data_IF_671976518530
#
_entry.id   IF_671976518530
#
_cell.length_a   1.000
_cell.length_b   1.000
_cell.length_c   1.000
_cell.angle_alpha   90.00
_cell.angle_beta   90.00
_cell.angle_gamma   90.00
#
_symmetry.space_group_name_H-M   'P 1'
#
loop_
_entity.id
_entity.type
_entity.pdbx_description
1 polymer ?
#
# COMPACT_ATOMS: atom_id res chain seq x y z
N UNK A 1 14.75 2.09 -14.30
CA UNK A 1 15.28 3.12 -13.58
C UNK A 1 16.43 3.99 -14.09
N UNK A 2 17.32 3.66 -14.73
CA UNK A 2 18.58 4.05 -15.05
C UNK A 2 18.18 5.43 -16.06
N UNK A 3 17.36 5.73 -16.68
CA UNK A 3 16.92 6.36 -17.22
C UNK A 3 16.71 7.82 -16.76
N UNK A 4 15.56 7.55 -15.61
CA UNK A 4 15.28 8.92 -14.53
C UNK A 4 16.77 8.98 -13.58
N UNK A 5 17.76 8.28 -13.65
CA UNK A 5 18.76 8.10 -12.76
C UNK A 5 19.34 9.43 -13.36
N UNK A 6 19.73 8.92 -15.15
CA UNK A 6 20.35 10.09 -15.51
C UNK A 6 19.93 11.66 -15.47
N UNK A 7 18.41 11.59 -15.54
CA UNK A 7 17.83 12.94 -15.49
C UNK A 7 17.90 13.24 -14.08
N UNK A 8 18.51 12.86 -13.48
CA UNK A 8 18.70 13.22 -11.50
C UNK A 8 17.61 13.53 -11.13
N UNK A 9 16.79 12.86 -10.97
CA UNK A 9 15.76 13.35 -10.06
C UNK A 9 16.15 13.08 -8.54
N UNK A 10 15.29 13.86 -7.83
CA UNK A 10 15.78 14.00 -6.21
C UNK A 10 14.24 13.48 -5.69
N UNK A 11 13.24 12.92 -6.53
CA UNK A 11 11.95 12.33 -5.78
C UNK A 11 11.73 11.62 -7.03
N UNK A 12 10.82 10.35 -6.85
CA UNK A 12 10.54 9.42 -7.26
C UNK A 12 9.02 9.16 -6.54
N UNK A 13 8.20 8.91 -7.19
CA UNK A 13 6.56 8.41 -7.24
C UNK A 13 6.62 7.07 -7.10
N UNK A 14 5.79 6.04 -6.49
CA UNK A 14 5.41 4.72 -6.60
C UNK A 14 3.98 4.70 -7.23
N UNK A 15 3.90 5.47 -8.15
CA UNK A 15 2.82 5.69 -8.98
C UNK A 15 1.74 4.26 -9.62
N UNK A 16 2.12 3.19 -8.63
CA UNK A 16 1.23 2.07 -9.10
C UNK A 16 1.21 1.19 -7.54
N UNK A 17 -0.27 0.43 -7.16
CA UNK A 17 -0.50 0.16 -6.36
C UNK A 17 0.60 -1.28 -5.83
N UNK A 18 0.82 -1.90 -6.50
CA UNK A 18 2.26 -2.70 -6.36
C UNK A 18 3.42 -2.60 -6.27
N UNK A 19 4.45 -1.16 -6.50
CA UNK A 19 5.28 -1.25 -6.20
C UNK A 19 5.87 -0.67 -4.63
N UNK A 20 5.20 -0.13 -3.72
CA UNK A 20 5.41 -0.50 -2.56
C UNK A 20 6.49 -1.79 -1.97
N UNK A 21 5.47 -3.07 -2.46
CA UNK A 21 6.47 -4.06 -2.14
C UNK A 21 7.76 -4.57 -3.28
N UNK A 22 7.52 -3.66 -3.84
CA UNK A 22 9.19 -3.98 -4.58
C UNK A 22 9.93 -2.75 -3.82
N UNK A 23 9.68 -1.57 -3.21
CA UNK A 23 10.04 -0.58 -2.39
C UNK A 23 11.94 -0.85 -1.89
N UNK A 24 12.08 -2.17 -1.59
CA UNK A 24 13.34 -2.73 -0.91
C UNK A 24 14.43 -2.79 -2.20
N UNK A 25 13.28 -3.46 -3.06
CA UNK A 25 14.46 -3.70 -4.31
C UNK A 25 14.24 -2.56 -5.38
N UNK A 26 13.81 -1.15 -5.80
CA UNK A 26 13.96 -0.28 -5.69
C UNK A 26 14.78 0.77 -5.34
N UNK A 27 15.16 0.76 -4.04
CA UNK A 27 16.07 1.58 -3.01
C UNK A 27 17.06 1.40 -3.06
N UNK A 28 17.52 -0.30 -3.46
CA UNK A 28 18.68 -0.66 -3.67
C UNK A 28 19.37 -0.10 -5.22
N UNK A 29 18.66 0.26 -5.78
CA UNK A 29 18.85 0.90 -7.97
C UNK A 29 19.03 2.09 -7.72
N UNK A 30 17.86 2.86 -6.82
CA UNK A 30 18.21 4.23 -6.82
C UNK A 30 19.11 5.25 -5.65
N UNK A 31 19.54 4.34 -4.71
CA UNK A 31 20.17 4.73 -4.07
C UNK A 31 19.48 5.56 -2.43
N UNK A 32 19.94 6.04 -1.68
CA UNK A 32 19.38 6.86 -0.27
C UNK A 32 18.87 8.07 -0.99
N UNK A 33 19.68 8.83 -1.71
CA UNK A 33 19.36 10.05 -1.97
C UNK A 33 18.27 10.95 -2.78
N UNK A 34 17.46 9.79 -3.35
CA UNK A 34 15.84 10.48 -4.21
C UNK A 34 15.14 9.70 -2.87
N UNK A 35 14.02 10.68 -2.65
CA UNK A 35 13.58 10.32 -2.23
C UNK A 35 12.35 9.68 -2.79
N UNK A 36 11.48 8.81 -1.92
CA UNK A 36 10.35 7.59 -2.39
C UNK A 36 9.03 8.05 -1.81
N UNK A 37 8.28 8.38 -2.72
CA UNK A 37 6.70 8.94 -2.16
C UNK A 37 5.99 8.05 -2.46
N UNK A 38 5.41 7.38 -1.57
CA UNK A 38 4.22 6.24 -1.83
C UNK A 38 3.05 6.83 -1.96
N UNK A 39 2.03 6.51 -2.80
CA UNK A 39 0.91 6.80 -3.27
C UNK A 39 -0.53 5.92 -2.29
N UNK A 40 0.06 5.30 -2.01
CA UNK A 40 -0.89 4.74 -0.57
C UNK A 40 -0.30 5.75 0.87
N UNK A 41 0.91 6.00 1.15
CA UNK A 41 0.58 6.58 2.36
C UNK A 41 0.35 8.38 1.90
N UNK A 42 0.51 8.99 1.05
CA UNK A 42 -0.13 10.32 0.58
C UNK A 42 -2.13 10.06 0.58
N UNK A 43 -2.52 8.99 0.05
CA UNK A 43 -4.10 8.84 0.03
C UNK A 43 -5.02 8.95 1.20
N UNK A 44 -4.02 8.01 2.35
CA UNK A 44 -4.27 7.58 3.42
C UNK A 44 -3.68 8.81 4.69
N UNK A 45 -3.05 9.77 4.72
CA UNK A 45 -2.80 11.29 5.08
C UNK A 45 -4.43 12.14 4.94
N UNK A 46 -4.01 12.08 3.34
CA UNK A 46 -5.55 13.02 3.18
C UNK A 46 -6.68 12.49 3.83
N UNK A 47 -6.84 11.44 3.45
CA UNK A 47 -8.15 10.65 4.29
C UNK A 47 -8.41 10.91 5.96
N UNK A 48 -7.26 10.88 6.41
CA UNK A 48 -7.28 11.65 8.02
C UNK A 48 -7.23 12.50 8.00
N UNK A 49 -6.99 13.34 7.06
CA UNK A 49 -7.25 14.90 7.24
C UNK A 49 -8.39 15.86 6.71
N UNK A 50 -9.08 15.00 5.86
CA UNK A 50 -10.45 15.14 5.15
C UNK A 50 -11.31 14.43 6.50
N UNK A 51 -10.65 13.62 6.93
CA UNK A 51 -12.15 12.99 8.10
C UNK A 51 -11.94 13.51 9.53
N UNK A 52 -10.62 14.36 9.70
CA UNK A 52 -10.29 14.54 10.93
C UNK A 52 -10.15 13.28 11.89
N UNK A 53 -9.57 12.53 11.44
CA UNK A 53 -9.78 11.41 12.06
C UNK A 53 -8.67 11.32 13.29
N UNK A 54 -8.67 11.07 14.45
CA UNK A 54 -7.92 10.32 15.21
C UNK A 54 -7.05 9.88 15.13
N UNK A 55 -5.85 10.17 15.17
CA UNK A 55 -4.42 9.09 15.20
C UNK A 55 -4.07 8.47 16.02
N UNK A 56 -4.69 8.60 17.28
CA UNK A 56 -4.23 8.06 18.41
C UNK A 56 -5.15 6.17 18.73
N UNK A 57 -4.06 5.35 18.63
CA UNK A 57 -4.36 4.10 19.03
C UNK A 57 -5.42 4.19 20.24
N UNK A 58 -6.94 4.60 19.88
CA UNK A 58 -7.74 4.18 20.97
C UNK A 58 -7.72 2.43 20.76
N UNK A 59 -7.57 1.90 21.75
CA UNK A 59 -7.17 0.43 22.39
C UNK A 59 -9.23 -0.13 22.43
N UNK A 60 -9.73 0.85 22.47
CA UNK A 60 -11.56 0.62 22.38
C UNK A 60 -12.13 0.97 20.70
N UNK A 61 -11.36 0.88 19.90
CA UNK A 61 -11.88 0.80 18.44
C UNK A 61 -12.14 -0.76 18.39
N UNK A 62 -13.02 -1.37 17.97
CA UNK A 62 -13.35 -2.23 17.26
C UNK A 62 -13.80 -2.19 15.65
N UNK A 63 -12.60 -1.94 14.71
CA UNK A 63 -13.23 -1.73 13.35
C UNK A 63 -13.57 -2.67 12.69
N UNK A 64 -14.69 -2.55 11.82
CA UNK A 64 -15.18 -3.54 11.14
C UNK A 64 -14.36 -3.86 9.68
N UNK A 65 -14.02 -4.63 8.84
CA UNK A 65 -13.36 -4.63 7.73
C UNK A 65 -13.78 -6.08 6.90
N UNK A 66 -14.40 -5.51 5.78
CA UNK A 66 -14.95 -6.49 5.06
C UNK A 66 -14.22 -6.08 3.73
N UNK A 67 -13.81 -7.65 3.07
CA UNK A 67 -13.64 -7.84 1.96
C UNK A 67 -13.81 -8.39 0.52
N UNK A 68 -14.27 -7.71 -0.27
CA UNK A 68 -15.20 -8.22 -1.74
C UNK A 68 -13.98 -8.11 -3.15
N UNK A 69 -14.44 -9.52 -3.54
CA UNK A 69 -13.61 -9.57 -4.53
C UNK A 69 -14.48 -10.29 -5.74
N UNK A 70 -14.06 -10.21 -7.28
CA UNK A 70 -14.83 -10.62 -8.06
C UNK A 70 -14.25 -11.85 -9.00
N UNK A 71 -13.30 -12.49 -8.30
CA UNK A 71 -12.42 -13.55 -9.17
C UNK A 71 -12.64 -14.25 -7.39
N UNK A 72 -12.58 -15.54 -7.67
CA UNK A 72 -12.00 -16.72 -6.36
C UNK A 72 -10.83 -17.37 -6.97
N UNK A 73 -9.63 -16.50 -7.73
CA UNK A 73 -8.54 -17.02 -7.61
C UNK A 73 -8.08 -17.64 -6.77
N UNK A 74 -7.59 -18.76 -5.85
CA UNK A 74 -7.07 -18.56 -4.64
C UNK A 74 -5.34 -17.94 -5.09
N UNK A 75 -4.77 -18.00 -5.89
CA UNK A 75 -3.77 -16.64 -6.14
C UNK A 75 -3.50 -15.61 -5.38
N UNK A 76 -5.03 -15.24 -5.95
CA UNK A 76 -5.29 -13.69 -5.03
C UNK A 76 -5.47 -13.54 -3.92
N UNK A 77 -6.25 -14.62 -2.98
CA UNK A 77 -5.98 -14.62 -1.86
C UNK A 77 -5.16 -14.96 -0.63
N UNK A 78 -3.93 -15.58 -1.79
CA UNK A 78 -2.74 -15.71 -0.82
C UNK A 78 -1.61 -14.75 -1.37
N UNK A 79 -1.68 -13.79 -1.93
CA UNK A 79 -1.25 -12.74 -2.36
C UNK A 79 -1.44 -11.71 -1.38
N UNK A 80 -2.82 -11.51 -1.24
CA UNK A 80 -3.56 -10.25 -0.36
C UNK A 80 -2.79 -11.08 1.17
N UNK A 81 -3.07 -12.47 1.96
CA UNK A 81 -2.03 -12.85 2.85
C UNK A 81 -1.05 -12.52 3.00
N UNK A 82 -0.40 -12.55 2.18
CA UNK A 82 1.48 -12.18 1.95
C UNK A 82 1.49 -10.64 2.27
N UNK A 83 0.95 -10.29 1.76
CA UNK A 83 1.04 -8.39 1.67
C UNK A 83 0.69 -7.56 2.96
N UNK A 84 -0.33 -8.39 3.16
CA UNK A 84 -1.13 -7.97 4.81
C UNK A 84 -0.74 -9.10 5.93
N UNK A 85 0.37 -9.72 5.92
CA UNK A 85 0.87 -10.77 6.80
C UNK A 85 0.98 -10.02 8.64
N UNK A 86 1.08 -9.03 8.76
CA UNK A 86 1.18 -8.39 10.14
C UNK A 86 0.20 -8.22 10.67
N UNK A 87 -1.23 -8.59 9.69
CA UNK A 87 -2.45 -7.65 10.64
C UNK A 87 -3.18 -9.07 10.20
N UNK A 88 -4.17 -9.30 11.11
CA UNK A 88 -5.70 -9.90 11.07
C UNK A 88 -6.61 -9.65 9.86
N UNK A 89 -6.11 -10.00 8.91
CA UNK A 89 -6.66 -10.00 7.44
C UNK A 89 -8.50 -10.81 7.54
N UNK A 90 -9.76 -10.22 7.75
CA UNK A 90 -10.80 -10.71 7.59
C UNK A 90 -10.76 -11.72 6.43
N UNK A 91 -11.57 -12.96 5.76
CA UNK A 91 -11.36 -13.55 4.99
C UNK A 91 -12.58 -12.82 3.77
N UNK A 92 -11.76 -12.80 2.30
CA UNK A 92 -12.11 -11.94 1.77
C UNK A 92 -13.60 -12.54 0.99
N UNK A 93 -14.66 -12.19 0.44
CA UNK A 93 -15.96 -12.75 0.27
C UNK A 93 -16.19 -12.53 -1.64
N UNK A 94 -17.03 -13.39 -1.82
CA UNK A 94 -16.32 -13.40 -3.91
C UNK A 94 -18.15 -13.10 -3.88
N UNK A 95 -17.98 -11.80 -4.74
CA UNK A 95 -19.58 -11.31 -5.21
C UNK A 95 -19.58 -11.13 -6.51
N UNK A 96 -20.59 -11.13 -7.51
CA UNK A 96 -21.06 -11.06 -8.90
C UNK A 96 -21.34 -9.28 -8.57
N UNK A 97 -20.92 -8.28 -9.75
CA UNK A 97 -21.24 -7.19 -10.01
C UNK A 97 -22.15 -7.02 -11.05
#
# INVERSE_FOLDING_TARGET
LNELLAKKIDSLILGCTHYPLLQPAIRKVIGPDIQIVSSADSVADELIQFFKLPLSNNENLNPHIEIFMTDDNPNVGQVFAQLFSNHTIPQAQVVTL
#
